data_IF_567899369117
#
_entry.id   IF_567899369117
#
_cell.length_a   1.000
_cell.length_b   1.000
_cell.length_c   1.000
_cell.angle_alpha   90.00
_cell.angle_beta   90.00
_cell.angle_gamma   90.00
#
_symmetry.space_group_name_H-M   'P 1'
#
loop_
_entity.id
_entity.type
_entity.pdbx_description
1 polymer ?
#
# COMPACT_ATOMS: atom_id res chain seq x y z
N UNK A 1 -5.32 9.21 36.55
CA UNK A 1 -4.98 7.98 36.21
C UNK A 1 -5.72 6.99 36.45
N UNK A 2 -6.02 5.71 35.87
CA UNK A 2 -6.20 4.86 36.94
C UNK A 2 -4.97 3.93 37.56
N UNK A 3 -5.05 3.15 38.88
CA UNK A 3 -3.94 2.62 39.28
C UNK A 3 -4.17 1.16 39.05
N UNK A 4 -5.08 0.47 38.26
CA UNK A 4 -5.75 -0.83 38.16
C UNK A 4 -6.52 -1.13 36.86
N UNK A 5 -6.10 -1.88 36.00
CA UNK A 5 -6.47 -2.13 34.27
C UNK A 5 -8.12 -2.42 34.57
N UNK A 6 -8.47 -2.95 35.74
CA UNK A 6 -10.45 -2.93 36.33
C UNK A 6 -10.61 -1.65 36.64
N UNK A 7 -9.91 -0.78 37.10
CA UNK A 7 -10.13 0.48 37.96
C UNK A 7 -11.23 1.62 36.63
N UNK A 8 -11.50 2.66 37.16
CA UNK A 8 -12.35 3.88 36.07
C UNK A 8 -11.27 4.25 35.65
N UNK A 9 -11.65 4.77 34.56
CA UNK A 9 -10.57 5.33 33.83
C UNK A 9 -10.98 6.81 33.53
N UNK A 10 -10.50 7.78 33.22
CA UNK A 10 -10.33 9.52 33.29
C UNK A 10 -10.02 9.39 31.58
N UNK A 11 -10.51 9.92 31.54
CA UNK A 11 -10.51 10.35 29.81
C UNK A 11 -10.18 11.39 29.61
N UNK A 12 -9.07 12.20 28.36
CA UNK A 12 -8.63 13.75 28.53
C UNK A 12 -8.49 13.52 26.80
N UNK A 13 -8.65 14.63 25.94
CA UNK A 13 -8.17 14.49 24.51
C UNK A 13 -6.85 15.20 24.71
N UNK A 14 -6.07 14.62 23.80
CA UNK A 14 -4.70 14.72 23.95
C UNK A 14 -4.18 15.38 22.67
N UNK A 15 -5.26 15.64 21.36
CA UNK A 15 -4.67 16.10 20.37
C UNK A 15 -6.09 16.06 19.98
N UNK A 16 -5.67 17.28 18.65
CA UNK A 16 -7.21 17.36 18.06
C UNK A 16 -6.55 18.58 16.92
N UNK A 17 -5.81 18.13 16.07
CA UNK A 17 -4.92 18.55 14.90
C UNK A 17 -5.03 17.91 13.25
N UNK A 18 -5.38 18.67 12.09
CA UNK A 18 -4.89 17.80 10.80
C UNK A 18 -3.90 18.06 10.20
N UNK A 19 -3.13 18.78 10.95
CA UNK A 19 -2.07 18.78 9.84
C UNK A 19 -2.22 20.36 8.59
N UNK A 20 -2.84 21.07 9.02
CA UNK A 20 -3.43 21.43 8.09
C UNK A 20 -3.86 21.11 6.66
N UNK A 21 -4.35 19.49 7.09
CA UNK A 21 -4.98 18.86 5.91
C UNK A 21 -6.47 18.90 5.85
N UNK A 22 -7.13 18.98 5.15
CA UNK A 22 -8.21 18.61 5.12
C UNK A 22 -9.13 18.32 5.91
N UNK A 23 -9.01 18.52 7.15
CA UNK A 23 -10.04 18.35 8.56
C UNK A 23 -9.49 16.50 8.80
N UNK A 24 -8.61 16.31 7.99
CA UNK A 24 -8.30 14.95 8.54
C UNK A 24 -7.24 14.58 9.43
N UNK A 25 -8.12 14.59 10.74
CA UNK A 25 -7.13 13.91 11.91
C UNK A 25 -5.59 13.35 11.85
N UNK A 26 -5.13 13.61 12.58
CA UNK A 26 -3.65 12.98 13.17
C UNK A 26 -4.40 12.19 14.82
N UNK A 27 -4.68 10.71 14.49
CA UNK A 27 -5.13 9.76 15.42
C UNK A 27 -4.85 8.58 15.44
N UNK A 28 -5.29 7.69 16.39
CA UNK A 28 -4.52 6.12 16.28
C UNK A 28 -3.58 6.21 16.15
N UNK A 29 -2.31 5.57 17.76
CA UNK A 29 -1.05 5.01 17.42
C UNK A 29 -0.84 4.51 18.69
N UNK A 30 0.38 5.04 19.49
CA UNK A 30 0.52 4.42 20.74
C UNK A 30 1.70 5.66 21.23
N UNK A 31 2.53 5.40 22.27
CA UNK A 31 3.44 5.94 22.32
C UNK A 31 4.33 4.65 22.83
N UNK A 32 5.69 5.55 22.95
CA UNK A 32 6.86 4.51 22.65
C UNK A 32 8.16 5.84 23.94
N UNK A 33 8.93 4.97 24.47
CA UNK A 33 10.00 5.57 25.23
C UNK A 33 11.51 5.30 24.06
N UNK A 34 12.37 6.07 24.22
CA UNK A 34 13.56 5.66 23.83
C UNK A 34 14.55 5.67 25.21
N UNK A 35 15.59 4.73 24.84
CA UNK A 35 16.63 4.15 26.04
C UNK A 35 17.10 5.02 26.95
N UNK A 36 17.25 6.52 27.07
CA UNK A 36 17.52 7.51 27.62
C UNK A 36 16.25 8.51 28.09
N UNK A 37 15.24 8.02 27.80
CA UNK A 37 14.18 8.19 28.80
C UNK A 37 13.46 9.41 27.75
N UNK A 38 13.33 9.32 26.35
CA UNK A 38 12.66 10.20 25.71
C UNK A 38 11.55 9.87 25.00
N UNK A 39 9.93 10.13 25.32
CA UNK A 39 9.24 10.22 24.84
C UNK A 39 8.57 10.32 23.53
N UNK A 40 7.80 10.08 22.56
CA UNK A 40 7.31 9.89 21.55
C UNK A 40 5.89 9.77 21.45
N UNK A 41 4.67 10.18 20.14
CA UNK A 41 3.49 9.46 20.17
C UNK A 41 3.92 8.90 18.46
N UNK A 42 3.41 8.32 18.25
CA UNK A 42 3.36 7.77 16.92
C UNK A 42 1.79 7.42 16.62
N UNK A 43 1.42 8.21 15.36
CA UNK A 43 -0.21 8.11 15.18
C UNK A 43 0.35 8.02 13.63
N UNK A 44 -1.09 8.12 12.91
CA UNK A 44 -1.51 7.87 11.37
C UNK A 44 -2.71 8.91 11.06
N UNK A 45 -2.41 9.51 9.86
CA UNK A 45 -2.64 11.13 9.45
C UNK A 45 -3.08 9.85 8.02
N UNK A 46 -4.09 10.36 7.85
CA UNK A 46 -4.94 10.31 6.61
C UNK A 46 -4.81 11.06 5.51
N UNK A 47 -4.24 10.41 4.40
CA UNK A 47 -3.66 11.26 3.22
C UNK A 47 -4.32 10.90 2.22
N UNK A 48 -5.44 10.77 1.69
CA UNK A 48 -6.88 10.69 1.40
C UNK A 48 -6.23 9.31 -0.19
N UNK A 49 -5.89 9.31 -1.28
CA UNK A 49 -5.69 8.49 -1.77
C UNK A 49 -4.53 7.70 -1.94
N UNK A 50 -3.55 8.23 -1.24
CA UNK A 50 -1.71 7.71 -0.37
C UNK A 50 -2.39 6.38 0.58
N UNK A 51 -3.37 6.82 1.36
CA UNK A 51 -3.56 6.20 2.38
C UNK A 51 -3.42 6.75 3.77
N UNK A 52 -2.72 5.91 4.78
CA UNK A 52 -2.77 6.40 6.11
C UNK A 52 -1.45 6.29 6.36
N UNK A 53 -1.04 7.24 6.75
CA UNK A 53 0.42 7.62 6.53
C UNK A 53 1.33 7.84 8.57
N UNK A 54 2.02 7.21 8.59
CA UNK A 54 2.64 7.49 10.31
C UNK A 54 3.08 9.32 10.04
N UNK A 55 2.41 9.58 11.27
CA UNK A 55 3.51 10.62 12.35
C UNK A 55 4.26 10.25 13.73
N UNK A 56 5.05 11.05 13.64
CA UNK A 56 6.11 10.66 15.12
C UNK A 56 6.44 12.04 15.58
N UNK A 57 5.82 12.39 16.96
CA UNK A 57 5.91 13.96 17.76
C UNK A 57 6.21 13.54 19.19
N UNK A 58 7.26 14.38 19.49
CA UNK A 58 7.77 14.29 20.77
C UNK A 58 6.32 14.06 22.03
N UNK A 59 6.65 13.75 22.92
CA UNK A 59 5.74 13.53 24.00
C UNK A 59 6.54 14.05 25.03
N UNK A 60 5.87 14.41 26.18
CA UNK A 60 6.35 14.47 27.25
C UNK A 60 4.78 14.52 28.37
N UNK A 61 5.32 14.07 29.78
CA UNK A 61 4.07 13.73 30.73
C UNK A 61 3.95 15.13 31.31
N UNK A 62 3.09 16.01 31.39
CA UNK A 62 2.15 16.92 32.81
C UNK A 62 2.94 16.66 34.13
N UNK A 63 2.62 17.53 34.90
CA UNK A 63 2.87 17.24 36.67
C UNK A 63 1.54 16.33 36.85
N UNK A 64 0.44 16.60 36.22
CA UNK A 64 -0.33 15.50 36.46
C UNK A 64 -0.88 14.55 35.93
N UNK A 65 0.64 13.79 35.31
CA UNK A 65 0.85 12.46 34.72
C UNK A 65 0.09 12.29 33.31
N UNK A 66 -0.53 13.22 32.64
CA UNK A 66 -1.29 13.18 31.67
C UNK A 66 -0.29 13.63 30.52
N UNK A 67 -0.10 13.17 29.07
CA UNK A 67 0.49 13.17 28.25
C UNK A 67 0.63 14.39 27.14
N UNK A 68 1.26 15.25 27.02
CA UNK A 68 1.42 16.40 26.29
C UNK A 68 1.86 15.78 24.88
N UNK A 69 1.31 16.01 23.79
CA UNK A 69 1.81 15.72 22.23
C UNK A 69 2.52 16.88 21.64
N UNK A 70 3.44 16.69 20.60
CA UNK A 70 3.91 18.03 20.24
C UNK A 70 4.15 19.08 20.73
N UNK A 71 4.41 20.29 20.51
CA UNK A 71 4.29 21.71 21.05
C UNK A 71 2.64 21.93 21.75
N UNK A 72 2.31 21.25 22.77
CA UNK A 72 1.40 21.81 23.18
C UNK A 72 0.07 21.60 22.70
N UNK A 73 0.13 19.93 22.19
CA UNK A 73 -1.47 19.88 20.94
C UNK A 73 -1.08 20.14 20.03
N UNK A 74 0.21 20.57 18.98
CA UNK A 74 0.07 21.01 18.14
C UNK A 74 1.12 19.72 17.32
N UNK A 75 0.96 19.15 16.21
CA UNK A 75 1.75 18.43 15.40
C UNK A 75 2.54 19.31 14.55
N UNK A 76 4.08 19.08 14.98
CA UNK A 76 5.23 19.69 14.14
C UNK A 76 5.37 18.94 13.40
N UNK A 77 5.35 19.91 11.71
CA UNK A 77 6.17 19.27 10.40
C UNK A 77 7.00 18.79 10.76
N UNK A 78 8.55 19.47 11.14
CA UNK A 78 9.76 19.38 11.27
C UNK A 78 9.54 18.64 13.03
N UNK A 79 10.55 17.18 12.82
CA UNK A 79 10.91 16.70 14.16
C UNK A 79 12.23 16.91 14.17
N UNK A 80 13.00 16.43 15.19
CA UNK A 80 14.76 16.45 15.09
C UNK A 80 14.60 14.67 16.69
N UNK A 81 14.70 13.86 15.90
CA UNK A 81 15.33 12.82 17.05
C UNK A 81 16.84 12.37 17.24
N UNK A 82 17.25 12.74 18.31
CA UNK A 82 18.36 12.10 18.11
C UNK A 82 19.03 10.44 18.44
N UNK A 83 19.52 10.45 17.08
CA UNK A 83 19.95 9.08 17.45
C UNK A 83 20.81 8.87 17.00
N UNK A 84 21.58 7.44 17.63
CA UNK A 84 23.39 7.01 17.21
C UNK A 84 22.77 6.11 15.30
N UNK A 85 21.98 6.20 15.06
CA UNK A 85 21.47 5.11 14.35
C UNK A 85 21.03 6.06 12.98
N UNK A 86 21.80 7.68 12.59
CA UNK A 86 21.38 8.30 11.87
C UNK A 86 21.91 8.03 10.03
N UNK A 87 23.06 7.15 10.28
CA UNK A 87 23.24 6.98 8.54
C UNK A 87 23.07 5.54 8.96
N UNK A 88 21.74 4.77 9.23
CA UNK A 88 21.26 3.64 9.54
C UNK A 88 20.56 3.18 7.89
N UNK A 89 20.78 2.66 6.97
CA UNK A 89 20.28 2.63 5.80
C UNK A 89 18.74 1.19 5.95
N UNK A 90 17.64 1.82 6.37
CA UNK A 90 16.45 0.89 6.43
C UNK A 90 16.36 0.14 5.24
N UNK A 91 15.73 -1.07 5.01
CA UNK A 91 15.04 -1.50 3.42
C UNK A 91 13.76 -0.76 3.54
N UNK A 92 14.28 -0.50 2.08
CA UNK A 92 12.88 0.26 1.04
C UNK A 92 11.52 0.04 1.51
N UNK A 93 10.27 0.63 1.75
CA UNK A 93 8.85 0.20 1.53
C UNK A 93 8.35 -0.67 0.46
N UNK A 94 8.78 0.23 -0.55
CA UNK A 94 8.66 -0.28 -2.10
C UNK A 94 9.92 0.18 -2.75
N UNK A 95 10.18 -0.67 -4.32
CA UNK A 95 11.11 -0.84 -5.10
C UNK A 95 10.77 -1.35 -6.51
N UNK A 96 11.89 -0.98 -7.03
CA UNK A 96 12.00 -2.35 -8.79
C UNK A 96 12.69 -3.13 -8.09
N UNK A 97 11.87 -3.98 -9.17
CA UNK A 97 12.40 -5.59 -9.14
C UNK A 97 12.34 -5.97 -10.67
N UNK A 98 13.64 -6.87 -10.75
CA UNK A 98 13.95 -7.36 -12.13
C UNK A 98 13.93 -8.82 -12.17
N UNK A 99 13.04 -9.25 -10.74
CA UNK A 99 12.59 -10.79 -10.81
C UNK A 99 13.54 -11.94 -11.26
N UNK A 100 14.76 -11.39 -10.99
CA UNK A 100 16.01 -11.97 -10.83
C UNK A 100 16.07 -13.15 -9.66
N UNK A 101 15.64 -14.06 -9.84
CA UNK A 101 16.21 -15.25 -8.41
C UNK A 101 17.17 -16.04 -8.40
N UNK A 102 17.77 -16.09 -7.47
CA UNK A 102 18.93 -17.85 -7.93
C UNK A 102 18.11 -18.87 -7.06
N UNK A 103 17.70 -19.84 -7.58
CA UNK A 103 17.37 -20.75 -7.19
C UNK A 103 17.90 -21.46 -5.81
N UNK A 104 16.93 -21.73 -4.70
CA UNK A 104 17.47 -22.21 -3.69
C UNK A 104 18.73 -23.64 -3.80
N UNK A 105 19.15 -24.09 -2.84
CA UNK A 105 19.59 -25.48 -2.98
C UNK A 105 19.27 -26.67 -3.17
N UNK A 106 18.05 -26.96 -3.33
CA UNK A 106 16.57 -27.44 -4.24
C UNK A 106 16.44 -27.51 -5.35
N UNK A 107 16.97 -26.43 -5.75
CA UNK A 107 16.48 -25.82 -6.88
C UNK A 107 14.78 -25.10 -6.81
N UNK A 108 14.31 -25.36 -5.64
CA UNK A 108 13.07 -24.06 -5.98
C UNK A 108 12.78 -22.89 -5.73
N UNK A 109 11.92 -22.69 -6.59
CA UNK A 109 11.65 -21.17 -6.45
C UNK A 109 10.54 -20.81 -5.55
N UNK A 110 10.48 -19.92 -5.06
CA UNK A 110 9.19 -19.63 -3.54
C UNK A 110 9.04 -18.03 -3.64
N UNK A 111 8.18 -17.49 -2.83
CA UNK A 111 7.38 -16.79 -1.88
C UNK A 111 8.70 -15.72 -1.79
N UNK A 112 9.68 -16.27 -1.23
CA UNK A 112 10.56 -15.86 0.02
C UNK A 112 11.83 -15.41 -1.03
N UNK A 113 12.01 -15.81 -2.60
CA UNK A 113 12.09 -14.83 -3.90
C UNK A 113 11.80 -13.40 -4.57
N UNK A 114 10.35 -13.31 -3.64
CA UNK A 114 10.27 -11.98 -4.05
C UNK A 114 10.33 -11.02 -2.92
N UNK A 115 11.00 -9.78 -3.58
CA UNK A 115 11.14 -8.45 -2.50
C UNK A 115 10.01 -8.52 -1.14
N UNK A 116 10.61 -8.19 -0.15
CA UNK A 116 9.69 -7.92 0.87
C UNK A 116 8.55 -6.79 0.74
N UNK A 117 8.63 -5.68 -0.37
CA UNK A 117 7.79 -4.49 -0.41
C UNK A 117 6.30 -5.03 -0.99
N UNK A 118 6.79 -6.44 -1.92
CA UNK A 118 5.59 -7.37 -2.72
C UNK A 118 4.97 -7.68 -1.87
N UNK A 119 3.24 -7.82 -2.52
CA UNK A 119 2.05 -8.24 -1.59
C UNK A 119 1.02 -8.91 -2.24
N UNK A 120 0.72 -10.00 -2.66
CA UNK A 120 0.02 -10.20 -3.34
C UNK A 120 -1.58 -9.62 -2.66
N UNK A 121 -2.96 -9.01 -3.32
CA UNK A 121 -3.63 -8.94 -3.13
C UNK A 121 -4.14 -10.29 -3.22
N UNK A 122 -5.20 -10.57 -1.51
CA UNK A 122 -5.56 -12.11 -1.23
C UNK A 122 -4.35 -12.68 -0.93
N UNK A 123 -5.06 -14.19 -0.71
CA UNK A 123 -4.27 -15.07 -0.95
C UNK A 123 -3.56 -15.31 -2.01
N UNK A 124 -2.13 -15.65 -2.60
CA UNK A 124 -1.48 -16.16 -3.79
C UNK A 124 -1.80 -17.67 -4.51
N UNK A 125 -2.43 -17.58 -5.17
CA UNK A 125 -2.51 -19.54 -6.23
C UNK A 125 -1.15 -19.69 -6.48
N UNK A 126 -0.52 -20.53 -6.04
CA UNK A 126 1.08 -21.05 -6.42
C UNK A 126 1.15 -21.81 -7.95
N UNK A 127 0.02 -22.28 -8.37
CA UNK A 127 -0.16 -23.00 -9.50
C UNK A 127 -0.03 -21.95 -10.49
N UNK A 128 -0.81 -20.53 -10.60
CA UNK A 128 -0.78 -19.51 -11.48
C UNK A 128 0.16 -18.43 -11.62
N UNK A 129 0.93 -18.83 -10.95
CA UNK A 129 2.51 -17.71 -10.95
C UNK A 129 4.13 -18.72 -10.90
N UNK A 130 5.13 -18.11 -11.70
CA UNK A 130 6.16 -18.46 -11.46
C UNK A 130 7.36 -17.86 -11.73
N UNK A 131 8.43 -17.59 -11.05
CA UNK A 131 9.30 -16.70 -11.16
C UNK A 131 10.60 -17.92 -12.03
N UNK A 132 10.66 -19.48 -12.31
CA UNK A 132 11.15 -20.04 -12.57
C UNK A 132 11.25 -20.52 -14.45
N UNK A 133 9.94 -20.09 -14.50
CA UNK A 133 9.66 -20.83 -15.79
C UNK A 133 10.10 -19.93 -16.79
N UNK A 134 10.56 -18.64 -16.65
CA UNK A 134 11.05 -17.50 -17.54
C UNK A 134 12.32 -16.83 -16.80
N UNK A 135 12.93 -17.16 -16.64
CA UNK A 135 14.17 -16.64 -15.33
C UNK A 135 14.62 -14.85 -15.74
N UNK A 136 14.56 -14.04 -14.59
CA UNK A 136 14.04 -13.05 -14.80
C UNK A 136 13.40 -12.20 -15.36
N UNK A 137 11.76 -13.07 -14.97
CA UNK A 137 10.20 -12.49 -15.10
C UNK A 137 9.50 -13.56 -13.99
N UNK A 138 8.88 -12.16 -13.75
CA UNK A 138 7.30 -12.81 -13.21
C UNK A 138 6.58 -13.03 -14.05
N UNK A 139 6.12 -14.62 -14.70
CA UNK A 139 4.90 -15.13 -14.88
C UNK A 139 3.84 -15.29 -14.50
N UNK A 140 2.62 -14.88 -14.89
CA UNK A 140 1.72 -14.77 -14.44
C UNK A 140 0.57 -15.40 -15.45
N UNK A 141 -0.43 -16.70 -14.64
CA UNK A 141 -0.83 -17.30 -15.73
C UNK A 141 -2.27 -17.44 -15.39
N UNK A 142 -3.27 -16.77 -16.67
CA UNK A 142 -4.97 -16.31 -16.92
C UNK A 142 -5.35 -17.50 -15.94
N UNK A 143 -6.17 -18.16 -15.19
CA UNK A 143 -6.18 -19.62 -14.78
C UNK A 143 -8.13 -19.62 -15.08
N UNK A 144 -8.84 -18.83 -14.88
CA UNK A 144 -10.19 -18.58 -14.61
C UNK A 144 -10.93 -17.15 -15.18
N UNK A 145 -11.61 -17.38 -16.31
CA UNK A 145 -12.33 -15.89 -16.56
C UNK A 145 -13.05 -15.29 -14.99
N UNK A 146 -13.08 -13.91 -15.21
CA UNK A 146 -13.42 -13.47 -13.89
C UNK A 146 -13.93 -12.19 -14.47
N UNK A 147 -15.46 -11.60 -13.93
CA UNK A 147 -15.87 -10.44 -13.98
C UNK A 147 -14.78 -8.81 -13.95
N UNK A 148 -14.27 -9.18 -13.26
CA UNK A 148 -13.52 -7.72 -12.84
C UNK A 148 -12.33 -8.54 -12.05
N UNK A 149 -11.52 -6.90 -12.15
CA UNK A 149 -9.66 -7.12 -11.34
C UNK A 149 -10.10 -7.76 -9.66
N UNK A 150 -11.05 -7.59 -8.78
CA UNK A 150 -11.24 -7.47 -7.61
C UNK A 150 -11.37 -9.46 -7.19
N UNK A 151 -11.50 -10.41 -8.64
CA UNK A 151 -11.60 -11.27 -8.61
C UNK A 151 -10.34 -12.07 -9.36
N UNK A 152 -9.30 -11.15 -9.74
CA UNK A 152 -8.40 -11.87 -10.67
C UNK A 152 -7.27 -12.47 -9.57
N UNK A 153 -6.84 -13.70 -9.91
CA UNK A 153 -5.73 -14.01 -9.17
C UNK A 153 -4.36 -13.56 -9.57
N UNK A 154 -3.87 -13.73 -8.54
CA UNK A 154 -2.17 -13.12 -8.09
C UNK A 154 -2.31 -11.98 -8.94
N UNK A 155 -3.16 -10.95 -8.72
CA UNK A 155 -2.52 -9.39 -8.72
C UNK A 155 -1.06 -8.99 -7.73
N UNK A 156 -0.50 -8.93 -8.10
CA UNK A 156 1.03 -8.74 -7.17
C UNK A 156 0.51 -7.16 -6.94
N UNK A 157 1.10 -6.30 -6.33
CA UNK A 157 0.62 -4.86 -5.30
C UNK A 157 2.07 -4.61 -4.25
N UNK A 158 2.31 -3.32 -5.02
CA UNK A 158 3.58 -2.77 -4.13
C UNK A 158 2.65 -1.21 -3.58
N UNK A 159 3.18 -0.90 -2.37
CA UNK A 159 2.36 0.66 -1.87
C UNK A 159 3.30 1.94 -2.69
N UNK A 160 2.36 2.69 -2.96
CA UNK A 160 2.44 4.05 -3.46
C UNK A 160 3.45 4.96 -2.38
N UNK A 161 4.31 6.05 -3.22
CA UNK A 161 5.16 7.18 -2.19
C UNK A 161 4.11 8.32 -2.55
N UNK A 162 4.04 8.97 -1.87
CA UNK A 162 3.99 10.81 -1.78
C UNK A 162 5.06 11.46 -1.89
N UNK A 163 5.05 12.54 -2.58
CA UNK A 163 4.16 13.36 -3.14
C UNK A 163 3.32 13.37 -4.37
N UNK A 164 4.67 12.89 -5.00
CA UNK A 164 4.40 11.77 -6.36
C UNK A 164 5.14 10.72 -6.74
N UNK A 165 4.78 9.89 -6.97
CA UNK A 165 6.01 8.40 -7.82
C UNK A 165 5.43 7.84 -8.94
N UNK A 166 5.91 6.48 -10.23
CA UNK A 166 5.80 6.52 -11.58
C UNK A 166 6.27 5.18 -10.87
N UNK A 167 5.49 4.23 -11.74
CA UNK A 167 6.03 2.76 -12.20
C UNK A 167 5.63 2.64 -13.46
N UNK A 168 6.65 1.33 -13.63
CA UNK A 168 6.79 1.29 -14.78
C UNK A 168 6.85 -0.51 -15.30
N UNK A 169 6.37 -0.75 -16.25
CA UNK A 169 6.24 -2.44 -16.06
C UNK A 169 6.76 -2.71 -17.30
N UNK A 170 7.77 -3.98 -18.07
CA UNK A 170 8.00 -4.17 -18.84
C UNK A 170 7.02 -5.66 -19.27
N UNK A 171 5.47 -5.80 -20.12
CA UNK A 171 4.88 -7.34 -20.21
C UNK A 171 5.25 -7.53 -21.09
N UNK A 172 5.48 -9.14 -21.33
CA UNK A 172 5.37 -9.92 -23.03
C UNK A 172 4.35 -10.48 -22.81
N UNK A 173 3.42 -9.83 -24.08
CA UNK A 173 2.04 -10.50 -24.59
C UNK A 173 1.80 -11.65 -25.50
N UNK A 174 3.03 -11.91 -26.03
CA UNK A 174 3.15 -12.63 -27.08
C UNK A 174 2.27 -14.40 -26.71
N UNK A 175 1.89 -13.88 -25.29
CA UNK A 175 1.07 -15.46 -25.31
C UNK A 175 -0.14 -14.94 -25.01
N UNK A 176 -0.75 -13.97 -24.77
CA UNK A 176 -2.43 -13.25 -24.10
C UNK A 176 -3.29 -13.74 -25.28
N UNK A 177 -4.24 -14.93 -24.89
CA UNK A 177 -4.68 -14.88 -25.51
C UNK A 177 -6.23 -14.26 -25.60
N UNK A 178 -7.70 -14.69 -26.96
CA UNK A 178 -8.37 -13.57 -26.64
C UNK A 178 -9.44 -13.57 -25.38
N UNK A 179 -9.49 -11.85 -25.43
CA UNK A 179 -10.00 -11.87 -24.17
C UNK A 179 -9.12 -11.94 -22.49
N UNK A 180 -7.66 -11.63 -22.39
CA UNK A 180 -7.17 -11.47 -21.40
C UNK A 180 -6.45 -10.39 -21.28
N UNK A 181 -5.86 -10.02 -20.42
CA UNK A 181 -5.36 -8.80 -20.10
C UNK A 181 -4.44 -8.96 -19.28
N UNK A 182 -3.32 -8.03 -19.47
CA UNK A 182 -1.69 -7.70 -18.76
C UNK A 182 -1.54 -6.54 -18.91
N UNK A 183 -1.35 -6.08 -17.81
CA UNK A 183 -0.71 -4.47 -17.35
C UNK A 183 -0.50 -4.11 -15.91
N UNK A 184 -0.53 -2.45 -16.14
CA UNK A 184 -0.18 -2.05 -14.40
C UNK A 184 -2.02 -1.12 -14.21
N UNK A 185 -2.37 -1.11 -12.98
CA UNK A 185 -3.21 -1.14 -11.90
C UNK A 185 -2.75 -0.07 -11.44
N UNK A 186 -3.39 0.95 -11.10
CA UNK A 186 -3.78 1.57 -9.57
C UNK A 186 -5.00 1.07 -8.99
N UNK A 187 -4.73 0.37 -8.10
CA UNK A 187 -6.04 -0.52 -7.34
C UNK A 187 -6.17 -0.03 -6.00
N UNK A 188 -7.76 0.01 -6.13
CA UNK A 188 -8.36 0.49 -4.84
C UNK A 188 -9.72 -0.08 -5.11
N UNK A 189 -10.98 0.21 -4.72
CA UNK A 189 -12.23 0.28 -4.54
C UNK A 189 -12.48 0.77 -5.96
N UNK A 190 -12.00 1.96 -6.27
CA UNK A 190 -12.26 2.28 -8.28
C UNK A 190 -10.69 2.31 -8.73
N UNK A 191 -10.35 1.07 -8.96
CA UNK A 191 -9.37 1.04 -9.76
C UNK A 191 -9.38 1.20 -11.35
N UNK A 192 -8.03 1.95 -11.37
CA UNK A 192 -7.99 1.87 -12.98
C UNK A 192 -6.65 1.12 -13.35
N UNK A 193 -6.66 0.50 -14.83
CA UNK A 193 -5.49 0.09 -15.17
C UNK A 193 -5.28 -0.08 -16.67
N UNK A 194 -3.79 0.09 -17.47
CA UNK A 194 -3.45 0.03 -18.32
C UNK A 194 -3.04 -1.15 -18.54
N UNK A 195 -3.66 -1.56 -19.56
CA UNK A 195 -3.18 -3.60 -20.32
C UNK A 195 -3.33 -3.72 -21.55
N UNK A 196 -2.65 -4.22 -21.93
CA UNK A 196 -2.33 -4.74 -23.45
C UNK A 196 -3.04 -6.11 -23.01
N UNK A 197 -4.33 -5.96 -23.97
CA UNK A 197 -5.05 -6.78 -24.25
C UNK A 197 -5.54 -7.75 -25.69
N UNK A 198 -5.69 -9.01 -26.16
CA UNK A 198 -6.05 -10.23 -27.23
C UNK A 198 -7.18 -9.67 -27.77
N UNK A 199 -7.80 -9.13 -28.73
CA UNK A 199 -9.18 -9.12 -29.02
C UNK A 199 -9.65 -9.90 -30.40
N UNK A 200 -7.84 -10.90 -30.28
CA UNK A 200 -9.01 -12.08 -31.44
C UNK A 200 -8.38 -11.70 -32.82
N UNK A 201 -7.88 -10.12 -33.53
CA UNK A 201 -7.31 -9.73 -34.53
C UNK A 201 -6.03 -9.15 -34.18
N UNK A 202 -5.54 -9.34 -32.82
CA UNK A 202 -4.07 -8.69 -32.65
C UNK A 202 -4.22 -8.16 -31.14
N UNK A 203 -3.31 -7.44 -30.66
CA UNK A 203 -3.06 -6.85 -29.45
C UNK A 203 -3.68 -4.80 -29.73
N UNK A 204 -4.06 -4.97 -28.22
CA UNK A 204 -4.40 -3.53 -28.29
C UNK A 204 -3.70 -2.87 -26.79
N UNK A 205 -4.10 -2.08 -27.01
CA UNK A 205 -3.59 -1.12 -25.43
C UNK A 205 -5.16 -0.67 -24.83
N UNK A 206 -5.40 -0.86 -23.89
CA UNK A 206 -6.34 -0.24 -23.56
C UNK A 206 -6.60 0.56 -22.21
N UNK A 207 -7.10 1.71 -21.70
CA UNK A 207 -7.08 2.09 -20.51
C UNK A 207 -8.56 1.45 -20.17
N UNK A 208 -8.52 0.91 -18.78
CA UNK A 208 -10.30 0.33 -18.16
C UNK A 208 -9.93 1.20 -16.91
N UNK A 209 -11.60 1.29 -16.20
CA UNK A 209 -11.49 1.60 -15.19
C UNK A 209 -12.72 1.14 -14.79
N UNK A 210 -13.09 1.05 -13.10
CA UNK A 210 -14.54 0.88 -12.84
C UNK A 210 -14.93 2.12 -12.33
N UNK A 211 -16.22 2.08 -13.14
CA UNK A 211 -17.04 3.24 -12.95
C UNK A 211 -17.35 3.92 -11.74
N UNK A 212 -16.96 5.49 -11.44
CA UNK A 212 -17.29 5.93 -10.28
C UNK A 212 -19.03 6.44 -9.97
N UNK A 213 -19.48 5.61 -9.26
CA UNK A 213 -20.78 5.73 -8.72
C UNK A 213 -21.44 6.68 -7.51
N UNK A 214 -20.07 7.07 -6.65
CA UNK A 214 -20.44 7.66 -5.87
C UNK A 214 -18.97 8.80 -5.72
N UNK A 215 -19.29 10.24 -4.87
CA UNK A 215 -18.41 11.19 -4.68
C UNK A 215 -17.77 10.87 -3.07
N UNK A 216 -18.45 10.31 -2.48
CA UNK A 216 -18.65 9.90 -0.90
C UNK A 216 -17.33 9.34 -0.88
N UNK A 217 -16.29 9.57 0.57
CA UNK A 217 -15.39 9.26 1.30
C UNK A 217 -15.39 7.59 1.39
N UNK A 218 -16.79 7.16 2.02
CA UNK A 218 -17.49 6.23 2.63
C UNK A 218 -16.91 5.24 0.41
N UNK A 219 -16.98 5.80 -0.21
CA UNK A 219 -17.04 4.98 -1.36
C UNK A 219 -18.41 4.37 -1.82
N UNK A 220 -18.13 3.84 -2.65
CA UNK A 220 -19.31 2.27 -3.34
C UNK A 220 -19.37 1.06 -2.50
N UNK A 221 -20.36 0.17 -2.15
CA UNK A 221 -20.13 -1.42 -1.95
C UNK A 221 -20.43 -1.95 -3.29
N UNK A 222 -20.02 -1.65 -4.26
CA UNK A 222 -20.59 -2.28 -5.55
C UNK A 222 -18.50 -3.18 -5.86
N UNK A 223 -18.32 -3.89 -5.45
CA UNK A 223 -17.40 -4.75 -5.96
C UNK A 223 -17.54 -5.29 -6.84
N UNK A 224 -18.60 -5.32 -7.53
CA UNK A 224 -18.95 -6.70 -9.03
C UNK A 224 -18.84 -6.43 -10.29
N UNK A 225 -19.08 -4.68 -10.28
CA UNK A 225 -19.15 -4.02 -11.64
C UNK A 225 -17.76 -3.73 -12.36
N UNK A 226 -18.22 -4.34 -13.77
CA UNK A 226 -16.76 -5.05 -14.64
C UNK A 226 -16.35 -3.22 -15.01
N UNK A 227 -15.04 -3.26 -15.13
CA UNK A 227 -14.68 -2.00 -15.88
C UNK A 227 -14.92 -1.79 -17.11
N UNK A 228 -14.96 -0.19 -17.59
CA UNK A 228 -15.39 -0.02 -18.65
C UNK A 228 -14.02 0.71 -18.97
N UNK A 229 -14.25 0.70 -20.63
CA UNK A 229 -13.01 1.19 -21.51
C UNK A 229 -13.06 2.88 -21.96
N UNK A 230 -11.52 3.31 -20.95
CA UNK A 230 -12.20 5.00 -21.59
C UNK A 230 -11.16 5.33 -22.47
N UNK A 231 -9.77 4.42 -22.96
CA UNK A 231 -9.62 4.71 -24.17
C UNK A 231 -8.67 3.65 -24.60
N UNK A 232 -8.55 3.54 -26.11
CA UNK A 232 -7.46 2.12 -26.83
C UNK A 232 -6.62 2.85 -27.71
N UNK A 233 -5.74 2.07 -27.98
CA UNK A 233 -4.96 1.94 -29.23
C UNK A 233 -4.02 0.72 -29.89
N UNK A 234 -4.17 0.54 -30.83
CA UNK A 234 -3.14 -0.38 -31.82
C UNK A 234 -1.83 -0.38 -31.45
#
# INVERSE_FOLDING_TARGET
MAEALDASFEAREILDDDLGYHDLGDAQGGMVDTPDGRWYAFMMHDRGALGRVPTIMPMRFGEDGFPVLGDDGVVSIDISVPTKHADYHYEQLNGSDDFRCRPGSDGEVSLRMIKPFWQFNHQPHHEAWSLAERPGSLVLHGHRVVPNLNYAWNTLTQRTVGPRCMAEVTVDASALQPGDFAGLAAIQGYYRFIAISNNGNGCTVSVQGKPRISDSIWGDGDYDSPAVEYASTN
#
